data_IF_090281691532
#
_entry.id   IF_090281691532
#
_cell.length_a   1.000
_cell.length_b   1.000
_cell.length_c   1.000
_cell.angle_alpha   90.00
_cell.angle_beta   90.00
_cell.angle_gamma   90.00
#
_symmetry.space_group_name_H-M   'P 1'
#
loop_
_entity.id
_entity.type
_entity.pdbx_description
1 polymer ?
#
# COMPACT_ATOMS: atom_id res chain seq x y z
N UNK A 1 -33.81 15.85 1.52
CA UNK A 1 -33.10 15.41 0.77
C UNK A 1 -31.27 15.61 0.34
N UNK A 2 -30.71 14.75 1.43
CA UNK A 2 -29.42 15.33 1.46
C UNK A 2 -28.82 14.84 -0.08
N UNK A 3 -28.58 16.13 -0.71
CA UNK A 3 -27.47 15.84 -2.61
C UNK A 3 -26.51 15.22 -2.41
N UNK A 4 -26.86 13.86 -2.92
CA UNK A 4 -25.53 13.21 -3.05
C UNK A 4 -24.25 14.19 -3.22
N UNK A 5 -23.38 14.12 -2.52
CA UNK A 5 -22.03 14.85 -2.47
C UNK A 5 -21.39 13.86 -3.91
N UNK A 6 -20.98 14.23 -5.21
CA UNK A 6 -19.92 14.15 -5.79
C UNK A 6 -18.85 13.80 -5.08
N UNK A 7 -17.71 12.37 -5.37
CA UNK A 7 -16.34 12.00 -4.72
C UNK A 7 -16.24 11.75 -6.02
N UNK A 8 -14.66 12.34 -6.56
CA UNK A 8 -13.71 11.90 -7.10
C UNK A 8 -13.36 10.62 -7.34
N UNK A 9 -13.36 9.70 -7.81
CA UNK A 9 -12.57 8.31 -7.56
C UNK A 9 -11.42 8.07 -7.51
N UNK A 10 -10.31 7.57 -6.88
CA UNK A 10 -8.96 7.46 -7.06
C UNK A 10 -9.13 5.97 -7.00
N UNK A 11 -8.11 5.43 -7.92
CA UNK A 11 -8.03 4.07 -7.64
C UNK A 11 -6.34 4.13 -7.33
N UNK A 12 -6.02 3.11 -7.07
CA UNK A 12 -4.67 2.48 -6.48
C UNK A 12 -3.98 1.29 -6.57
N UNK A 13 -2.81 1.32 -6.85
CA UNK A 13 -2.51 0.01 -6.49
C UNK A 13 -2.29 -1.03 -5.70
N UNK A 14 -2.78 -2.24 -5.30
CA UNK A 14 -3.16 -3.17 -3.47
C UNK A 14 -3.92 -3.19 -3.72
N UNK A 15 -4.02 -3.54 -1.84
CA UNK A 15 -5.35 -3.86 -1.13
C UNK A 15 -5.58 -2.28 -0.06
N UNK A 16 -6.64 -2.68 0.70
CA UNK A 16 -6.49 -1.51 1.15
C UNK A 16 -5.73 -1.62 2.53
N UNK A 17 -5.08 -0.48 3.19
CA UNK A 17 -3.96 -0.30 3.84
C UNK A 17 -2.67 -0.53 3.44
N UNK A 18 -2.65 -1.00 2.00
CA UNK A 18 -1.36 -0.33 1.02
C UNK A 18 -0.62 0.94 1.06
N UNK A 19 0.57 0.57 1.16
CA UNK A 19 1.52 2.42 1.28
C UNK A 19 0.72 3.36 -0.03
N UNK A 20 0.34 2.73 -0.81
CA UNK A 20 -0.69 3.36 -1.85
C UNK A 20 -1.46 4.30 -1.53
N UNK A 21 -2.31 3.50 -0.32
CA UNK A 21 -3.18 4.13 0.42
C UNK A 21 -3.05 5.12 1.33
N UNK A 22 -1.86 5.00 2.28
CA UNK A 22 -0.84 6.10 2.80
C UNK A 22 -0.59 7.15 1.94
N UNK A 23 0.14 6.76 0.92
CA UNK A 23 -0.05 8.27 -0.14
C UNK A 23 -1.24 8.77 -0.68
N UNK A 24 -2.14 8.03 -0.73
CA UNK A 24 -3.43 8.73 -1.36
C UNK A 24 -3.42 9.97 -0.18
N UNK A 25 -3.92 9.67 1.56
CA UNK A 25 -4.04 9.98 2.44
C UNK A 25 -3.02 10.98 3.04
N UNK A 26 -1.92 11.32 2.63
CA UNK A 26 -0.92 11.98 2.79
C UNK A 26 -1.00 13.01 1.50
N UNK A 27 -1.51 12.86 0.40
CA UNK A 27 -1.75 13.89 -0.30
C UNK A 27 -2.63 14.55 -0.64
N UNK A 28 -3.97 14.13 0.23
CA UNK A 28 -5.48 14.97 0.46
C UNK A 28 -5.70 15.45 1.73
N UNK A 29 -5.10 14.65 2.71
CA UNK A 29 -5.11 14.51 4.14
C UNK A 29 -5.83 13.90 4.87
N UNK A 30 -5.63 13.69 6.15
CA UNK A 30 -6.56 12.75 6.78
C UNK A 30 -8.21 12.24 6.41
N UNK A 31 -8.81 13.50 6.25
CA UNK A 31 -10.41 13.75 5.64
C UNK A 31 -10.75 13.04 4.33
N UNK A 32 -9.73 12.19 3.72
CA UNK A 32 -9.83 11.94 2.24
C UNK A 32 -10.59 10.87 1.95
N UNK A 33 -11.22 10.00 2.89
CA UNK A 33 -12.29 9.42 2.72
C UNK A 33 -13.87 9.67 2.60
N UNK A 34 -13.52 11.15 3.55
CA UNK A 34 -14.86 11.83 3.68
C UNK A 34 -15.31 12.67 1.96
N UNK A 35 -14.08 13.14 1.10
CA UNK A 35 -14.09 13.66 0.09
C UNK A 35 -14.10 12.81 -1.56
N UNK A 36 -13.42 11.44 -0.98
CA UNK A 36 -12.81 10.82 -2.24
C UNK A 36 -13.09 9.38 -1.81
N UNK A 37 -13.59 8.43 -3.09
CA UNK A 37 -13.42 7.16 -3.18
C UNK A 37 -12.49 6.82 -3.62
N UNK A 38 -11.97 5.93 -2.80
CA UNK A 38 -10.27 5.07 -3.10
C UNK A 38 -10.82 4.06 -3.69
N UNK A 39 -10.31 3.35 -4.65
CA UNK A 39 -10.57 2.05 -5.15
C UNK A 39 -9.05 0.97 -5.03
N UNK A 40 -9.01 0.30 -4.59
CA UNK A 40 -8.33 -0.87 -4.70
C UNK A 40 -8.54 -1.34 -5.83
N UNK A 41 -6.74 -1.57 -6.55
CA UNK A 41 -6.49 -2.34 -7.90
C UNK A 41 -5.58 -3.61 -7.57
N UNK A 42 -5.75 -4.78 -7.83
CA UNK A 42 -5.05 -5.96 -7.81
C UNK A 42 -3.70 -5.84 -8.46
N UNK A 43 -3.31 -5.19 -9.80
CA UNK A 43 -1.65 -5.24 -10.45
C UNK A 43 -2.06 -3.76 -11.34
N UNK A 44 -1.16 -3.24 -11.63
CA UNK A 44 -0.91 -2.14 -12.28
C UNK A 44 -1.88 -1.90 -13.65
N UNK A 45 -1.94 -3.23 -14.74
CA UNK A 45 -2.64 -3.18 -15.47
C UNK A 45 -4.20 -2.90 -15.12
N UNK A 46 -4.96 -3.35 -14.10
CA UNK A 46 -5.62 -3.12 -14.00
C UNK A 46 -6.02 -1.93 -13.30
N UNK A 47 -4.91 -1.16 -12.59
CA UNK A 47 -5.18 0.42 -12.14
C UNK A 47 -5.23 1.08 -13.55
N UNK A 48 -4.17 0.71 -14.56
CA UNK A 48 -4.40 1.93 -15.81
C UNK A 48 -5.44 1.38 -16.49
N UNK A 49 -6.29 0.09 -16.24
CA UNK A 49 -7.38 -0.06 -17.28
C UNK A 49 -8.73 1.11 -16.30
N UNK A 50 -8.55 0.57 -15.19
CA UNK A 50 -10.04 1.62 -14.59
C UNK A 50 -10.07 2.88 -15.01
N UNK A 51 -9.05 3.67 -15.30
CA UNK A 51 -9.15 4.93 -15.88
C UNK A 51 -9.14 5.36 -17.20
N UNK A 52 -9.00 3.79 -18.31
CA UNK A 52 -9.22 4.41 -19.61
C UNK A 52 -11.04 3.34 -19.85
N UNK A 53 -11.14 2.91 -19.43
CA UNK A 53 -12.96 2.56 -19.31
C UNK A 53 -13.32 3.35 -18.13
N UNK A 54 -12.97 4.54 -17.81
CA UNK A 54 -14.20 5.87 -17.35
C UNK A 54 -14.31 5.53 -15.73
N UNK A 55 -13.89 4.48 -15.17
CA UNK A 55 -14.39 4.05 -13.66
C UNK A 55 -13.65 4.57 -12.68
N UNK A 56 -12.88 5.60 -12.99
CA UNK A 56 -11.57 6.29 -11.60
C UNK A 56 -11.67 7.44 -12.84
N UNK A 57 -11.53 9.04 -12.21
CA UNK A 57 -11.14 10.01 -12.54
C UNK A 57 -9.59 9.97 -12.28
N UNK A 58 -8.73 9.45 -11.52
CA UNK A 58 -7.34 9.85 -11.06
C UNK A 58 -7.11 8.17 -11.01
N UNK A 59 -5.32 8.33 -11.24
CA UNK A 59 -5.20 6.47 -10.58
C UNK A 59 -3.99 7.78 -9.69
N UNK A 60 -3.20 6.90 -8.57
CA UNK A 60 -2.26 6.84 -7.72
C UNK A 60 -1.23 5.76 -8.23
N UNK A 61 0.24 6.32 -8.76
CA UNK A 61 0.68 5.16 -9.21
C UNK A 61 2.27 5.41 -8.62
N UNK A 62 2.73 4.50 -8.12
CA UNK A 62 4.13 3.98 -7.97
C UNK A 62 5.25 4.34 -8.41
N UNK A 63 5.88 5.30 -8.57
CA UNK A 63 6.81 5.39 -10.07
C UNK A 63 8.14 4.83 -9.32
N UNK A 64 8.66 5.19 -8.20
CA UNK A 64 10.00 4.98 -7.78
C UNK A 64 9.92 5.01 -6.11
N UNK A 65 11.19 4.14 -6.04
CA UNK A 65 11.93 3.90 -4.62
C UNK A 65 13.02 4.25 -4.57
N UNK A 66 13.08 4.92 -2.68
CA UNK A 66 14.67 5.28 -2.87
C UNK A 66 15.94 4.19 -2.67
N UNK A 67 14.92 2.85 -2.54
CA UNK A 67 16.04 1.38 -2.49
C UNK A 67 16.38 1.35 -3.82
N UNK A 68 15.39 0.97 -4.65
CA UNK A 68 15.27 -0.12 -5.81
C UNK A 68 15.49 0.71 -7.04
N UNK A 69 15.12 2.04 -7.16
CA UNK A 69 15.11 2.75 -8.47
C UNK A 69 13.41 2.54 -8.97
N UNK A 70 13.58 2.73 -9.92
CA UNK A 70 11.89 3.12 -10.55
C UNK A 70 11.39 2.10 -10.64
N UNK A 71 10.13 1.54 -10.60
CA UNK A 71 9.32 0.44 -10.63
C UNK A 71 8.87 0.45 -11.99
N UNK A 72 9.67 -0.16 -12.59
CA UNK A 72 9.38 -0.52 -14.20
C UNK A 72 8.29 -0.58 -14.86
N UNK A 73 7.49 -1.50 -13.73
CA UNK A 73 6.02 -1.99 -14.45
C UNK A 73 5.10 -0.84 -14.85
N UNK A 74 5.19 -0.03 -13.66
CA UNK A 74 4.27 1.41 -13.25
C UNK A 74 4.60 2.76 -14.58
N UNK A 75 6.28 2.51 -14.80
CA UNK A 75 6.78 3.30 -15.55
C UNK A 75 6.50 2.97 -16.87
N UNK A 76 6.30 1.71 -17.53
CA UNK A 76 6.22 1.41 -18.84
C UNK A 76 4.86 1.28 -19.09
N UNK A 77 3.98 1.31 -18.19
CA UNK A 77 2.34 1.40 -18.43
C UNK A 77 1.91 3.16 -18.18
N UNK A 78 2.49 4.20 -17.29
CA UNK A 78 2.72 5.63 -17.63
C UNK A 78 3.29 6.00 -19.09
N UNK A 79 4.68 5.44 -19.33
CA UNK A 79 4.74 5.89 -20.47
C UNK A 79 3.90 5.90 -21.67
N UNK A 80 3.25 4.21 -21.79
CA UNK A 80 2.71 4.30 -22.86
C UNK A 80 0.91 4.98 -22.88
N UNK A 81 0.60 5.72 -21.87
CA UNK A 81 -0.63 6.15 -21.40
C UNK A 81 -0.61 7.82 -22.01
N UNK A 82 -1.83 7.92 -22.22
CA UNK A 82 -1.84 9.37 -22.66
C UNK A 82 -2.01 10.27 -21.31
N UNK A 83 -2.27 9.93 -19.74
CA UNK A 83 -2.49 10.54 -18.55
C UNK A 83 -1.45 11.84 -18.61
N UNK A 84 -1.98 12.78 -17.87
CA UNK A 84 -1.42 13.95 -17.26
C UNK A 84 -0.77 13.40 -15.71
N UNK A 85 0.65 14.37 -15.20
CA UNK A 85 0.81 13.91 -13.58
C UNK A 85 0.10 15.81 -13.58
N UNK A 86 -1.12 15.18 -12.24
CA UNK A 86 -1.75 16.46 -11.90
C UNK A 86 -1.60 16.35 -10.23
N UNK A 87 -0.43 15.38 -9.41
CA UNK A 87 -0.33 15.62 -8.21
C UNK A 87 1.18 14.89 -8.05
N UNK A 88 2.06 15.02 -7.06
CA UNK A 88 3.19 14.10 -6.78
C UNK A 88 3.21 13.64 -4.91
N UNK A 89 3.02 12.60 -4.73
CA UNK A 89 3.90 12.64 -3.31
C UNK A 89 4.70 11.45 -2.96
N UNK A 90 5.59 11.95 -2.18
CA UNK A 90 6.56 11.12 -1.33
C UNK A 90 6.18 10.67 0.07
N UNK A 91 6.22 9.19 0.45
CA UNK A 91 6.11 8.86 1.59
C UNK A 91 7.11 7.71 2.17
N UNK A 92 7.31 7.81 3.01
CA UNK A 92 8.25 6.91 3.76
C UNK A 92 7.79 5.49 3.87
N UNK A 93 8.45 4.30 3.40
CA UNK A 93 8.31 3.36 3.66
C UNK A 93 9.01 2.50 4.69
N UNK A 94 8.05 2.43 5.99
CA UNK A 94 7.70 1.50 7.67
C UNK A 94 7.26 0.44 7.68
N UNK A 95 7.81 -0.44 8.01
CA UNK A 95 7.41 -2.30 8.21
C UNK A 95 7.33 -2.18 9.84
N UNK A 96 6.33 -3.02 9.70
CA UNK A 96 5.81 -3.26 11.23
C UNK A 96 5.15 -5.18 11.23
N UNK A 97 5.79 -5.63 12.11
CA UNK A 97 5.46 -6.89 12.37
C UNK A 97 3.93 -6.89 12.81
N UNK A 98 2.67 -7.28 12.17
CA UNK A 98 1.60 -7.30 12.68
C UNK A 98 0.87 -8.76 12.75
N UNK A 99 0.46 -9.31 14.04
CA UNK A 99 -0.28 -10.12 14.70
C UNK A 99 -1.71 -10.44 14.75
N UNK A 100 -2.21 -10.90 15.04
CA UNK A 100 -3.36 -11.29 15.86
C UNK A 100 -3.61 -10.26 17.27
N UNK A 101 -4.62 -9.81 17.77
CA UNK A 101 -4.22 -9.37 19.09
C UNK A 101 -4.14 -10.60 19.75
N UNK A 102 -2.74 -9.72 21.30
CA UNK A 102 -2.31 -10.59 22.07
C UNK A 102 -1.60 -12.02 21.08
N UNK A 103 -0.89 -12.00 20.17
CA UNK A 103 0.05 -12.36 19.38
C UNK A 103 1.42 -11.98 20.35
N UNK A 104 2.34 -13.15 20.33
CA UNK A 104 3.91 -12.82 21.44
C UNK A 104 4.90 -12.86 20.60
N UNK A 105 5.56 -12.17 20.64
CA UNK A 105 6.76 -12.44 19.43
C UNK A 105 7.40 -13.81 19.72
N UNK A 106 7.84 -14.31 20.56
CA UNK A 106 8.45 -15.29 20.74
C UNK A 106 7.96 -16.43 20.63
N UNK A 107 6.64 -16.15 20.17
CA UNK A 107 5.72 -17.57 19.85
C UNK A 107 5.33 -17.29 18.51
N UNK A 108 5.56 -17.03 17.81
CA UNK A 108 5.77 -16.54 16.46
C UNK A 108 6.65 -17.18 15.90
N UNK A 109 6.16 -18.06 14.66
CA UNK A 109 6.75 -18.64 13.71
C UNK A 109 6.72 -19.28 12.58
N UNK A 110 5.80 -18.07 12.01
CA UNK A 110 5.80 -17.46 10.37
C UNK A 110 5.61 -16.73 10.06
N UNK A 111 6.20 -16.03 9.18
CA UNK A 111 6.11 -14.62 8.84
C UNK A 111 5.88 -14.39 7.21
N UNK A 112 4.87 -13.46 7.01
CA UNK A 112 4.13 -13.37 5.38
C UNK A 112 4.21 -12.12 5.16
N UNK A 113 4.68 -11.81 3.46
CA UNK A 113 4.45 -10.71 2.88
C UNK A 113 4.97 -10.58 1.60
N UNK A 114 4.71 -9.64 1.00
CA UNK A 114 5.21 -9.54 -0.79
C UNK A 114 6.55 -9.54 -0.30
N UNK A 115 7.70 -10.29 -1.47
CA UNK A 115 8.86 -10.40 -1.70
C UNK A 115 10.00 -9.26 -1.50
N UNK A 116 9.30 -7.98 -1.72
CA UNK A 116 9.74 -6.85 -1.75
C UNK A 116 9.79 -6.40 -0.26
N UNK A 117 8.71 -6.43 0.47
CA UNK A 117 8.90 -6.03 1.71
C UNK A 117 9.48 -7.23 2.57
N UNK A 118 9.81 -8.60 2.13
CA UNK A 118 10.82 -9.40 2.97
C UNK A 118 11.94 -9.24 2.68
N UNK A 119 12.32 -8.89 1.80
CA UNK A 119 13.63 -8.02 1.06
C UNK A 119 13.99 -6.78 1.81
N UNK A 120 13.50 -6.23 1.97
CA UNK A 120 13.52 -4.66 2.82
C UNK A 120 13.51 -5.01 4.48
N UNK A 121 13.32 -6.07 4.91
CA UNK A 121 13.11 -6.45 6.30
C UNK A 121 14.28 -7.90 6.43
N UNK A 122 15.56 -7.99 5.23
CA UNK A 122 16.16 -8.99 5.35
C UNK A 122 17.29 -8.99 6.44
N UNK A 123 17.64 -8.20 7.27
CA UNK A 123 18.58 -8.06 8.48
C UNK A 123 17.37 -8.46 10.22
N UNK A 124 15.97 -8.12 9.94
CA UNK A 124 15.27 -8.20 11.09
C UNK A 124 14.91 -10.02 10.87
N UNK A 125 14.92 -10.05 9.71
CA UNK A 125 14.62 -11.66 9.12
C UNK A 125 15.77 -12.58 9.53
N UNK A 126 17.05 -12.28 9.48
CA UNK A 126 18.14 -13.14 9.65
C UNK A 126 18.82 -13.01 10.77
N UNK A 127 17.95 -12.06 11.51
CA UNK A 127 18.26 -12.63 13.25
C UNK A 127 17.33 -13.52 13.81
N UNK A 128 16.79 -14.26 13.26
CA UNK A 128 14.99 -14.85 13.43
C UNK A 128 15.16 -16.29 12.93
N UNK A 129 16.02 -17.02 12.31
CA UNK A 129 16.67 -18.57 11.57
C UNK A 129 14.93 -19.06 12.13
N UNK A 130 14.55 -19.20 13.15
CA UNK A 130 13.64 -20.59 13.61
C UNK A 130 12.05 -19.89 12.87
N UNK A 131 12.08 -18.35 12.36
CA UNK A 131 10.92 -18.31 11.61
C UNK A 131 10.86 -18.41 10.58
N UNK A 132 9.49 -18.86 9.53
CA UNK A 132 9.64 -19.57 8.43
C UNK A 132 8.90 -18.23 7.72
N UNK A 133 9.66 -17.46 6.74
CA UNK A 133 9.34 -16.95 5.79
C UNK A 133 8.48 -17.57 4.92
N UNK A 134 7.59 -16.66 4.85
CA UNK A 134 6.14 -17.17 3.31
C UNK A 134 5.99 -15.86 2.50
N UNK A 135 6.86 -15.79 1.43
CA UNK A 135 5.99 -15.27 0.36
C UNK A 135 4.76 -15.06 -0.21
N UNK A 136 4.11 -13.80 -0.17
CA UNK A 136 2.68 -13.86 -0.51
C UNK A 136 2.62 -12.33 -1.76
N UNK A 137 1.14 -12.36 -2.19
CA UNK A 137 1.25 -11.62 -3.75
C UNK A 137 0.55 -9.95 -3.04
N UNK A 138 0.73 -9.39 -1.67
CA UNK A 138 0.58 -8.28 -0.97
C UNK A 138 1.13 -7.86 0.37
N UNK A 139 1.18 -7.02 0.61
CA UNK A 139 1.46 -6.58 1.93
C UNK A 139 0.15 -6.43 3.08
N UNK A 140 -0.59 -5.53 2.55
CA UNK A 140 -1.82 -6.23 3.17
C UNK A 140 -2.53 -6.46 3.11
N UNK A 141 -3.15 -7.43 2.12
CA UNK A 141 -3.57 -8.90 2.42
C UNK A 141 -3.14 -10.00 2.57
N UNK A 142 -2.04 -9.93 2.85
CA UNK A 142 -1.04 -10.49 4.12
C UNK A 142 -1.77 -10.52 5.45
N UNK A 143 -1.53 -9.55 5.55
CA UNK A 143 -2.63 -9.07 7.15
C UNK A 143 -3.78 -9.51 7.21
N UNK A 144 -4.35 -8.93 6.18
CA UNK A 144 -6.21 -9.04 6.57
C UNK A 144 -6.14 -10.59 6.35
N UNK A 145 -5.30 -11.66 5.89
CA UNK A 145 -5.24 -13.13 6.15
C UNK A 145 -5.08 -13.91 7.21
N UNK A 146 -3.91 -13.02 7.87
CA UNK A 146 -3.48 -13.38 8.95
C UNK A 146 -4.36 -13.30 10.16
N UNK A 147 -5.03 -12.19 10.19
CA UNK A 147 -6.14 -11.85 11.24
C UNK A 147 -7.46 -12.58 10.92
N UNK A 148 -7.44 -13.21 9.73
CA UNK A 148 -9.17 -13.64 9.25
C UNK A 148 -8.79 -14.81 10.19
N UNK A 149 -7.49 -15.58 10.00
CA UNK A 149 -7.40 -17.33 10.33
C UNK A 149 -7.28 -17.10 11.66
N UNK A 150 -6.90 -16.12 12.55
CA UNK A 150 -6.77 -15.93 14.03
C UNK A 150 -5.90 -16.41 14.70
N UNK A 151 -4.78 -17.32 13.63
CA UNK A 151 -3.88 -17.74 14.65
C UNK A 151 -2.45 -17.05 14.72
N UNK A 152 -2.46 -16.76 16.46
CA UNK A 152 -1.47 -15.75 16.95
C UNK A 152 0.14 -16.80 16.70
N UNK A 153 0.55 -17.48 16.02
CA UNK A 153 1.64 -18.01 15.92
C UNK A 153 2.48 -17.34 14.45
N UNK A 154 0.88 -16.67 13.32
CA UNK A 154 1.44 -16.59 11.99
C UNK A 154 1.08 -14.21 12.19
N UNK A 155 1.93 -14.23 11.72
CA UNK A 155 2.44 -12.85 11.79
C UNK A 155 2.60 -12.00 10.15
N UNK A 156 2.22 -10.45 9.67
CA UNK A 156 2.62 -10.30 8.50
C UNK A 156 3.93 -8.99 8.98
N UNK A 157 4.33 -8.80 7.27
CA UNK A 157 5.46 -7.48 8.13
C UNK A 157 4.31 -6.36 6.65
N UNK A 158 3.95 -5.46 7.06
CA UNK A 158 3.17 -4.41 6.29
C UNK A 158 3.43 -2.98 7.11
N UNK A 159 2.25 -2.19 6.50
CA UNK A 159 2.21 -0.89 6.68
C UNK A 159 1.75 -0.55 7.93
N UNK A 160 1.59 0.03 9.13
CA UNK A 160 0.85 0.68 10.33
C UNK A 160 -0.61 0.59 10.13
N UNK A 161 -0.81 1.69 8.78
CA UNK A 161 -2.67 1.17 8.59
C UNK A 161 -3.23 -0.04 8.66
N UNK A 162 -2.45 -0.89 8.18
CA UNK A 162 -2.95 -2.32 7.79
C UNK A 162 -3.58 -2.75 9.13
N UNK A 163 -3.16 -2.31 10.61
CA UNK A 163 -3.02 -2.82 11.73
C UNK A 163 -4.38 -2.27 12.19
N UNK A 164 -4.46 -0.80 12.00
CA UNK A 164 -5.67 -0.11 12.33
C UNK A 164 -7.06 -1.20 11.61
N UNK A 165 -6.99 -1.37 9.98
CA UNK A 165 -7.59 -1.44 9.10
C UNK A 165 -8.46 -2.63 9.40
N UNK A 166 -6.81 -3.81 9.79
CA UNK A 166 -7.86 -5.13 10.31
C UNK A 166 -7.74 -5.62 11.57
N UNK A 167 -7.66 -4.69 12.55
CA UNK A 167 -7.97 -5.19 13.95
C UNK A 167 -6.68 -5.87 14.48
N UNK A 168 -5.61 -5.72 13.62
CA UNK A 168 -4.05 -6.73 14.22
C UNK A 168 -3.68 -5.50 15.43
N UNK A 169 -2.67 -6.49 15.51
CA UNK A 169 -1.50 -5.78 16.97
C UNK A 169 -0.42 -5.54 16.18
N UNK A 170 0.54 -4.32 16.38
CA UNK A 170 1.79 -3.99 15.90
C UNK A 170 3.04 -4.55 17.01
N UNK A 171 3.35 -5.86 16.92
CA UNK A 171 4.17 -6.77 17.69
C UNK A 171 5.55 -6.27 17.52
N UNK A 172 6.25 -5.69 16.41
CA UNK A 172 7.46 -4.70 16.40
C UNK A 172 7.13 -3.98 15.40
N UNK A 173 8.02 -2.70 15.19
CA UNK A 173 7.76 -1.54 14.72
C UNK A 173 9.39 -1.58 13.83
N UNK A 174 9.18 -0.74 12.28
CA UNK A 174 10.12 -0.22 12.07
C UNK A 174 11.20 -1.62 11.42
N UNK A 175 11.10 -2.36 10.83
CA UNK A 175 11.90 -3.59 10.42
C UNK A 175 12.51 -3.45 8.96
N UNK A 176 12.43 -2.32 8.65
CA UNK A 176 12.96 -2.04 7.36
C UNK A 176 14.54 -2.17 7.28
N UNK A 177 15.57 -2.60 6.59
CA UNK A 177 16.90 -2.22 6.62
C UNK A 177 17.41 -0.81 6.77
N UNK A 178 16.28 0.02 6.07
CA UNK A 178 17.17 1.62 5.92
C UNK A 178 15.71 2.41 5.90
N UNK A 179 16.30 3.49 7.02
CA UNK A 179 15.04 4.20 7.53
C UNK A 179 15.14 5.58 6.72
N UNK A 180 16.04 5.55 5.72
CA UNK A 180 15.30 6.70 4.49
C UNK A 180 14.49 5.98 3.29
N UNK A 181 14.02 5.04 3.41
CA UNK A 181 13.01 3.89 2.69
C UNK A 181 11.65 5.03 2.06
N UNK A 182 11.91 5.30 1.06
CA UNK A 182 11.03 6.19 0.40
C UNK A 182 10.31 6.08 -0.93
N UNK A 183 8.64 5.98 -1.06
CA UNK A 183 7.89 6.05 -2.45
C UNK A 183 8.26 7.18 -3.01
N UNK A 184 8.12 7.41 -3.84
CA UNK A 184 7.39 8.39 -4.74
C UNK A 184 6.17 7.69 -5.17
N UNK A 185 5.43 8.71 -5.62
CA UNK A 185 3.88 8.42 -6.13
C UNK A 185 3.53 9.26 -7.07
N UNK A 186 2.54 9.63 -8.31
CA UNK A 186 2.48 10.17 -9.49
C UNK A 186 0.36 10.02 -9.04
N UNK A 187 0.07 11.27 -9.01
CA UNK A 187 -1.50 10.86 -9.52
C UNK A 187 -1.67 11.41 -11.01
N UNK A 188 -2.04 10.75 -11.31
CA UNK A 188 -2.25 11.05 -12.96
C UNK A 188 -4.13 10.83 -13.24
N UNK A 189 -4.43 11.55 -14.43
CA UNK A 189 -5.48 12.29 -15.08
C UNK A 189 -5.04 12.16 -16.29
N UNK A 190 -6.63 11.96 -17.39
CA UNK A 190 -6.85 12.68 -18.63
C UNK A 190 -6.63 14.28 -18.00
N UNK A 191 -5.50 14.58 -19.23
CA UNK A 191 -5.85 16.33 -19.64
C UNK A 191 -7.18 16.93 -19.18
N UNK A 192 -8.08 16.56 -19.76
CA UNK A 192 -9.07 17.51 -19.21
C UNK A 192 -9.55 17.87 -17.65
N UNK A 193 -8.92 16.79 -16.43
CA UNK A 193 -9.03 16.99 -15.18
C UNK A 193 -7.93 17.74 -14.74
N UNK A 194 -8.02 18.42 -13.94
CA UNK A 194 -7.14 19.25 -13.29
C UNK A 194 -6.59 18.46 -11.75
N UNK A 195 -6.00 18.94 -10.83
CA UNK A 195 -5.86 18.15 -9.63
C UNK A 195 -7.30 18.58 -8.86
N UNK A 196 -7.91 17.10 -8.00
CA UNK A 196 -9.25 17.23 -7.69
C UNK A 196 -9.16 18.37 -6.25
N UNK A 197 -10.09 19.40 -6.64
CA UNK A 197 -10.54 19.94 -5.70
C UNK A 197 -11.11 19.53 -4.09
N UNK A 198 -10.31 19.01 -3.45
CA UNK A 198 -10.73 18.51 -2.01
C UNK A 198 -10.74 19.02 -0.78
#
# INVERSE_FOLDING_TARGET
MSALVYKPRIAFQGEHGAFSEDAAIELFGPQVSNSIDLEPCPTFEALFNIIDAGQAEYILVPIENSLIGSIQPAVDLFEKSSLAVVGEVAIPIRHHLIGCPGSVFAEIEAVESHPAALAQCKNFLAAQPQIKVIPTDDTAGSVAQVIKRGDRKHAAIAGRRTAELYGGSIIRSNLEDHPDNQTRFLLLAREAHGKPNV
#
